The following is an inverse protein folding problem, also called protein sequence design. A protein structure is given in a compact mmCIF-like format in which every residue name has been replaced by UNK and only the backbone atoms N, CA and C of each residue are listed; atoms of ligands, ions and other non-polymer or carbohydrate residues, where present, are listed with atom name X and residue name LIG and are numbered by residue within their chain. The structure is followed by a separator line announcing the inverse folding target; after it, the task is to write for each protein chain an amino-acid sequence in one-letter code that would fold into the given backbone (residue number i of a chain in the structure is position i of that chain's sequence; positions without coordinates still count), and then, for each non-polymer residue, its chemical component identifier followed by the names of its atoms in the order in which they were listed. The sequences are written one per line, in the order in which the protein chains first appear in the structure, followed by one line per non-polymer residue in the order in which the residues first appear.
data_IF_528212004638
#
_entry.id   IF_528212004638
#
_cell.length_a   1.000
_cell.length_b   1.000
_cell.length_c   1.000
_cell.angle_alpha   90.00
_cell.angle_beta   90.00
_cell.angle_gamma   90.00
#
_symmetry.space_group_name_H-M   'P 1'
#
loop_
_entity.id
_entity.type
_entity.pdbx_description
1 polymer ?
#
# COMPACT_ATOMS: atom_id res chain seq x y z
N UNK A 1 -11.01 8.09 -20.94
CA UNK A 1 -12.20 6.78 -20.10
C UNK A 1 -13.40 6.94 -20.47
N UNK A 2 -13.72 5.58 -20.77
CA UNK A 2 -15.18 5.06 -21.10
C UNK A 2 -16.23 5.10 -20.19
N UNK A 3 -17.50 6.07 -20.54
CA UNK A 3 -18.30 6.32 -19.61
C UNK A 3 -18.98 5.46 -19.25
N UNK A 4 -19.49 5.05 -18.08
CA UNK A 4 -20.04 3.72 -17.26
C UNK A 4 -21.62 3.39 -17.76
N UNK A 5 -22.21 5.06 -18.57
CA UNK A 5 -23.83 5.07 -18.75
C UNK A 5 -23.85 5.10 -20.27
N UNK A 6 -23.43 5.47 -21.12
CA UNK A 6 -23.61 5.72 -22.38
C UNK A 6 -22.36 5.17 -23.76
N UNK A 7 -21.01 4.71 -22.50
CA UNK A 7 -19.82 3.96 -23.25
C UNK A 7 -19.01 4.94 -24.71
N UNK A 8 -19.25 6.01 -24.21
CA UNK A 8 -18.48 7.22 -24.88
C UNK A 8 -16.88 7.25 -24.41
N UNK A 9 -16.09 7.45 -24.92
CA UNK A 9 -14.52 7.51 -24.66
C UNK A 9 -14.39 9.12 -24.45
N UNK A 10 -15.10 9.92 -24.88
CA UNK A 10 -15.06 11.32 -24.04
C UNK A 10 -15.71 11.94 -22.68
N UNK A 11 -14.34 12.17 -21.98
CA UNK A 11 -15.13 13.35 -20.85
C UNK A 11 -13.37 14.00 -20.45
N UNK A 12 -14.46 14.77 -19.45
CA UNK A 12 -13.95 16.52 -19.28
C UNK A 12 -13.26 16.25 -18.05
N UNK A 13 -12.15 16.74 -17.41
CA UNK A 13 -12.20 16.80 -15.71
C UNK A 13 -12.11 18.16 -15.78
N UNK A 14 -13.37 17.92 -13.95
CA UNK A 14 -14.61 19.46 -14.00
C UNK A 14 -13.89 19.67 -13.02
N UNK A 15 -13.08 18.89 -11.84
CA UNK A 15 -12.83 19.44 -10.91
C UNK A 15 -11.02 18.19 -10.56
N UNK A 16 -10.11 18.74 -9.73
CA UNK A 16 -9.02 17.99 -9.54
C UNK A 16 -8.73 18.44 -7.75
N UNK A 17 -8.02 17.51 -7.35
CA UNK A 17 -7.72 17.88 -6.02
C UNK A 17 -6.48 16.42 -5.64
N UNK A 18 -5.46 16.96 -4.94
CA UNK A 18 -4.67 16.04 -4.40
C UNK A 18 -5.34 16.06 -3.13
N UNK A 19 -4.94 14.42 -2.72
CA UNK A 19 -4.90 13.77 -1.60
C UNK A 19 -4.06 12.83 -1.11
N UNK A 20 -3.89 12.60 0.38
CA UNK A 20 -3.30 11.85 0.90
C UNK A 20 -1.76 12.59 0.82
N UNK A 21 -1.51 13.80 1.17
CA UNK A 21 -0.40 14.25 1.01
C UNK A 21 0.46 13.83 -0.34
N UNK A 22 -0.20 14.14 -1.06
CA UNK A 22 -0.37 14.30 -2.91
C UNK A 22 0.21 12.90 -3.37
N UNK A 23 0.04 12.14 -2.22
CA UNK A 23 0.16 10.67 -3.37
C UNK A 23 -0.68 10.25 -4.03
N UNK A 24 -2.18 10.83 -4.12
CA UNK A 24 -2.97 10.87 -5.18
C UNK A 24 -3.54 11.50 -5.52
N UNK A 25 -4.17 11.38 -6.91
CA UNK A 25 -4.90 12.98 -7.95
C UNK A 25 -6.14 11.95 -7.19
N UNK A 26 -7.51 12.59 -7.08
CA UNK A 26 -8.76 13.00 -7.33
C UNK A 26 -8.95 13.49 -8.27
N UNK A 27 -9.74 13.00 -9.38
CA UNK A 27 -10.68 13.85 -10.53
C UNK A 27 -11.76 13.77 -10.52
N UNK A 28 -13.00 14.51 -10.76
CA UNK A 28 -14.25 14.56 -10.98
C UNK A 28 -14.38 14.79 -12.38
N UNK A 29 -14.67 13.88 -13.24
CA UNK A 29 -15.29 13.69 -14.37
C UNK A 29 -16.61 13.86 -14.76
N UNK A 30 -16.65 14.44 -16.40
CA UNK A 30 -18.19 14.65 -16.76
C UNK A 30 -17.96 14.14 -18.60
N UNK A 31 -18.87 13.28 -18.26
CA UNK A 31 -18.89 12.70 -19.88
C UNK A 31 -19.91 13.65 -20.73
N UNK A 32 -18.70 14.02 -22.13
CA UNK A 32 -19.15 15.03 -22.88
C UNK A 32 -20.32 14.58 -23.65
N UNK A 33 -20.91 13.49 -23.74
CA UNK A 33 -22.22 12.59 -24.18
C UNK A 33 -23.33 13.03 -23.49
N UNK A 34 -23.59 12.58 -22.26
CA UNK A 34 -24.51 11.97 -21.61
C UNK A 34 -24.44 13.16 -20.50
N UNK A 35 -23.39 13.83 -19.77
CA UNK A 35 -23.27 14.58 -19.21
C UNK A 35 -22.54 13.62 -17.44
N UNK A 36 -23.35 12.51 -17.49
CA UNK A 36 -23.10 12.22 -16.09
C UNK A 36 -21.21 12.42 -15.44
N UNK A 37 -21.75 12.33 -14.35
CA UNK A 37 -20.14 12.47 -13.22
C UNK A 37 -19.89 11.57 -12.66
N UNK A 38 -18.30 11.05 -12.73
CA UNK A 38 -17.82 9.78 -12.47
C UNK A 38 -16.68 10.62 -11.76
N UNK A 39 -16.06 9.60 -10.48
CA UNK A 39 -14.63 9.87 -10.07
C UNK A 39 -13.56 8.97 -10.36
N UNK A 40 -12.42 9.23 -10.20
CA UNK A 40 -11.31 8.51 -10.88
C UNK A 40 -10.36 9.28 -10.13
N UNK A 41 -9.21 8.41 -9.69
CA UNK A 41 -8.20 8.71 -8.90
C UNK A 41 -7.25 7.88 -9.39
N UNK A 42 -5.99 8.97 -9.67
CA UNK A 42 -4.70 8.62 -9.97
C UNK A 42 -3.45 8.56 -9.21
N UNK A 43 -3.23 7.22 -9.38
CA UNK A 43 -2.04 6.77 -8.21
C UNK A 43 -0.77 6.47 -9.01
N UNK A 44 0.75 7.06 -8.48
CA UNK A 44 1.97 6.59 -9.15
C UNK A 44 2.29 4.57 -9.38
N UNK A 45 2.66 4.07 -10.62
CA UNK A 45 2.67 2.90 -10.56
C UNK A 45 4.00 2.90 -9.94
N UNK A 46 4.01 1.81 -9.03
CA UNK A 46 5.60 1.57 -8.01
C UNK A 46 5.83 0.28 -8.48
N UNK A 47 5.74 -0.26 -9.70
CA UNK A 47 5.85 -1.37 -10.42
C UNK A 47 7.51 -1.57 -10.89
N UNK A 48 8.08 0.37 -11.04
CA UNK A 48 9.49 0.30 -11.38
C UNK A 48 10.26 -0.13 -10.41
N UNK A 49 9.74 -0.66 -8.69
CA UNK A 49 10.65 -0.62 -7.52
C UNK A 49 11.04 -2.36 -7.68
N UNK A 50 12.50 -2.49 -7.52
CA UNK A 50 12.79 -3.83 -7.32
C UNK A 50 12.74 -4.32 -6.16
N UNK A 51 11.92 -5.15 -5.49
CA UNK A 51 11.89 -6.04 -4.77
C UNK A 51 12.74 -7.03 -4.67
N UNK A 52 13.64 -7.43 -3.62
CA UNK A 52 14.73 -8.45 -3.18
C UNK A 52 14.58 -9.41 -1.91
N UNK A 53 14.17 -10.72 -2.43
CA UNK A 53 14.08 -11.29 -1.17
C UNK A 53 15.18 -12.56 -1.53
N UNK A 54 15.45 -13.49 -0.19
CA UNK A 54 16.56 -14.55 -0.18
C UNK A 54 17.99 -13.82 0.31
N UNK A 55 18.38 -14.45 1.13
CA UNK A 55 19.79 -13.89 1.55
C UNK A 55 21.02 -14.23 0.62
N UNK A 56 20.50 -15.91 0.40
CA UNK A 56 21.90 -16.34 -0.33
C UNK A 56 21.75 -16.67 -1.80
N UNK A 57 20.40 -16.19 -2.17
CA UNK A 57 19.63 -16.52 -3.58
C UNK A 57 19.16 -15.31 -3.92
N UNK A 58 19.38 -14.21 -4.05
CA UNK A 58 18.40 -13.08 -4.18
C UNK A 58 17.63 -12.91 -5.26
N UNK A 59 15.77 -13.26 -5.19
CA UNK A 59 15.15 -13.26 -6.18
C UNK A 59 14.29 -11.87 -6.19
N UNK A 60 14.54 -11.07 -7.26
CA UNK A 60 14.14 -9.73 -7.89
C UNK A 60 12.89 -10.03 -8.56
N UNK A 61 12.08 -9.14 -7.82
CA UNK A 61 10.40 -9.18 -8.49
C UNK A 61 9.79 -7.91 -8.48
N UNK A 62 9.32 -7.05 -9.58
CA UNK A 62 8.88 -5.70 -9.67
C UNK A 62 7.74 -5.66 -7.82
N UNK A 63 7.68 -4.56 -6.97
CA UNK A 63 6.64 -3.94 -6.58
C UNK A 63 5.06 -4.56 -6.95
N UNK A 64 4.08 -4.97 -6.17
CA UNK A 64 2.82 -5.17 -6.05
C UNK A 64 2.32 -4.74 -5.23
N UNK A 65 0.86 -3.63 -5.16
CA UNK A 65 0.59 -3.31 -4.19
C UNK A 65 -0.32 -4.97 -3.85
N UNK A 66 -1.01 -5.56 -4.56
CA UNK A 66 -1.66 -6.58 -4.50
C UNK A 66 -1.18 -7.76 -3.43
N UNK A 67 0.21 -7.77 -3.64
CA UNK A 67 1.08 -8.34 -2.59
C UNK A 67 1.21 -7.88 -1.60
N UNK A 68 1.39 -6.24 -1.04
CA UNK A 68 1.23 -5.76 0.01
C UNK A 68 -0.15 -5.85 0.67
N UNK A 69 -1.17 -5.76 -0.11
CA UNK A 69 -2.65 -5.83 0.08
C UNK A 69 -2.78 -7.47 1.09
N UNK A 70 -2.56 -8.32 0.20
CA UNK A 70 -2.59 -9.67 1.05
C UNK A 70 -2.02 -10.10 1.52
N UNK A 71 -0.48 -9.46 2.16
CA UNK A 71 0.00 -9.55 3.36
C UNK A 71 -0.29 -9.75 4.47
N UNK A 72 -0.51 -7.97 4.54
CA UNK A 72 -1.41 -7.41 5.45
C UNK A 72 -2.68 -7.94 5.98
N UNK A 73 -3.20 -7.94 4.82
CA UNK A 73 -4.71 -8.94 5.14
C UNK A 73 -4.93 -10.07 6.01
N UNK A 74 -3.79 -10.64 5.61
CA UNK A 74 -3.31 -12.37 6.21
C UNK A 74 -3.38 -12.02 7.69
N UNK A 75 -2.75 -10.90 8.38
CA UNK A 75 -2.34 -10.40 9.47
C UNK A 75 -3.35 -9.73 10.83
N UNK A 76 -4.57 -9.38 9.76
CA UNK A 76 -5.61 -8.83 10.42
C UNK A 76 -6.32 -9.74 11.16
N UNK A 77 -6.86 -9.81 12.15
CA UNK A 77 -8.04 -10.50 12.65
C UNK A 77 -8.96 -10.11 11.96
N UNK A 78 -10.02 -10.93 12.17
CA UNK A 78 -11.50 -10.40 11.59
C UNK A 78 -12.26 -9.32 12.78
N UNK A 79 -12.79 -8.53 11.29
CA UNK A 79 -13.49 -7.46 12.42
C UNK A 79 -12.72 -6.27 12.76
N UNK A 80 -11.30 -6.57 12.60
CA UNK A 80 -10.07 -5.21 13.47
C UNK A 80 -10.11 -4.11 12.63
N UNK A 81 -9.81 -4.51 11.28
CA UNK A 81 -9.79 -3.61 10.59
C UNK A 81 -10.63 -3.63 9.11
N UNK A 82 -11.42 -2.78 8.51
CA UNK A 82 -12.33 -2.53 6.96
C UNK A 82 -11.19 -2.87 6.16
N UNK A 83 -11.68 -3.14 4.94
CA UNK A 83 -10.93 -3.61 4.01
C UNK A 83 -10.88 -1.55 3.39
N UNK A 84 -11.10 -1.13 3.66
CA UNK A 84 -10.72 0.80 3.18
C UNK A 84 -9.83 0.86 3.99
N UNK A 85 -9.84 0.48 5.39
CA UNK A 85 -8.60 0.63 6.21
C UNK A 85 -7.26 0.43 6.11
N UNK A 86 -7.31 -0.64 5.41
CA UNK A 86 -6.19 -1.63 4.86
C UNK A 86 -5.67 -0.52 3.42
N UNK A 87 -6.51 -0.51 2.78
CA UNK A 87 -6.18 0.28 1.82
C UNK A 87 -5.75 1.45 1.73
N UNK A 88 -6.10 2.64 2.77
CA UNK A 88 -5.47 3.83 3.55
C UNK A 88 -4.07 3.40 4.01
N UNK A 89 -4.27 2.51 4.69
CA UNK A 89 -2.16 1.90 5.41
C UNK A 89 -1.46 1.65 4.45
N UNK A 90 -1.77 0.87 3.40
CA UNK A 90 -0.98 0.69 2.39
C UNK A 90 -0.59 1.98 1.00
N UNK A 91 -1.71 3.12 1.23
CA UNK A 91 -1.29 4.29 0.68
C UNK A 91 -0.61 4.79 1.55
N UNK A 92 -0.27 5.03 2.60
CA UNK A 92 0.72 5.55 3.73
C UNK A 92 2.22 4.60 3.83
N UNK A 93 1.90 3.67 3.29
CA UNK A 93 3.15 2.34 3.29
C UNK A 93 4.04 2.80 1.79
N UNK A 94 3.15 2.97 0.73
CA UNK A 94 3.28 3.64 -0.73
C UNK A 94 4.06 4.61 -0.76
N UNK A 95 3.65 5.83 0.05
CA UNK A 95 4.54 6.94 -0.25
C UNK A 95 5.42 6.73 0.95
N UNK A 96 5.99 6.23 2.11
CA UNK A 96 7.26 6.08 2.54
C UNK A 96 7.98 5.50 1.68
N UNK A 97 7.66 4.53 0.83
CA UNK A 97 8.36 3.67 0.09
C UNK A 97 8.86 4.58 -1.35
N UNK A 98 8.16 5.58 -1.69
CA UNK A 98 8.70 6.65 -2.72
C UNK A 98 9.40 7.84 -1.98
N UNK A 99 9.19 7.82 -0.62
CA UNK A 99 10.02 9.36 -0.03
C UNK A 99 11.33 8.59 0.72
N UNK A 100 11.75 7.32 0.21
CA UNK A 100 13.18 6.85 0.55
C UNK A 100 13.62 6.86 -0.97
N UNK A 101 13.00 7.31 -2.20
CA UNK A 101 13.37 7.80 -3.23
C UNK A 101 14.60 6.16 -3.83
N UNK A 102 14.43 5.30 -3.33
CA UNK A 102 15.38 3.67 -3.75
C UNK A 102 14.11 3.24 -4.81
N UNK A 103 15.22 2.25 -5.76
CA UNK A 103 14.62 1.77 -7.21
C UNK A 103 14.25 -0.11 -6.47
N UNK A 104 15.50 0.08 -5.71
CA UNK A 104 16.03 -1.76 -5.21
C UNK A 104 15.69 -1.77 -3.57
N UNK A 105 14.72 -2.36 -3.47
CA UNK A 105 14.38 -2.39 -1.62
C UNK A 105 14.30 -3.57 -1.12
N UNK A 106 14.94 -4.33 -0.12
CA UNK A 106 14.71 -5.65 0.37
C UNK A 106 13.57 -5.87 0.90
N UNK A 107 12.99 -6.75 1.29
CA UNK A 107 11.35 -7.28 1.77
C UNK A 107 11.83 -7.24 2.91
N UNK A 108 12.90 -6.90 3.67
CA UNK A 108 12.83 -7.10 4.99
C UNK A 108 12.75 -5.16 5.67
N UNK A 109 13.22 -4.68 4.60
CA UNK A 109 13.21 -2.86 4.50
C UNK A 109 11.40 -2.64 4.53
N UNK A 110 10.61 -3.36 3.40
CA UNK A 110 9.24 -2.99 3.68
C UNK A 110 8.44 -4.28 4.77
N UNK A 111 8.83 -4.97 5.16
CA UNK A 111 8.46 -5.22 6.38
C UNK A 111 8.85 -3.91 7.54
N UNK A 112 9.86 -3.82 7.54
CA UNK A 112 9.90 -3.19 8.97
C UNK A 112 9.00 -1.55 8.50
N UNK A 113 8.65 -1.14 7.51
CA UNK A 113 7.85 -0.08 7.05
C UNK A 113 6.38 0.02 7.45
N UNK A 114 6.09 -1.37 6.61
CA UNK A 114 4.94 -2.01 7.47
C UNK A 114 4.51 -1.83 8.91
N UNK A 115 5.36 -2.62 9.41
CA UNK A 115 5.66 -2.55 11.09
C UNK A 115 5.52 -1.15 12.23
N UNK A 116 6.72 -0.15 11.56
CA UNK A 116 5.96 1.20 11.60
C UNK A 116 5.01 1.69 11.51
N UNK A 117 4.60 1.50 10.63
CA UNK A 117 2.98 2.39 10.10
C UNK A 117 1.67 2.00 10.85
N UNK A 118 1.66 -0.03 11.37
CA UNK A 118 0.61 -0.57 11.93
C UNK A 118 0.90 -0.02 13.32
N UNK A 119 2.23 -0.24 14.35
CA UNK A 119 2.57 0.13 15.61
C UNK A 119 1.23 1.21 15.83
N UNK A 120 1.16 2.43 15.72
CA UNK A 120 0.13 3.48 16.07
C UNK A 120 -1.00 3.30 15.97
N UNK A 121 -1.50 2.36 15.28
CA UNK A 121 -2.98 2.09 14.26
C UNK A 121 -3.13 1.06 14.93
N UNK A 122 -2.88 -0.01 15.78
CA UNK A 122 -3.81 -0.92 16.02
C UNK A 122 -1.99 -2.14 16.74
N UNK A 123 -1.96 -2.39 17.91
CA UNK A 123 -1.02 -3.29 18.66
C UNK A 123 -1.43 -4.79 18.07
N UNK A 124 -2.51 -4.78 18.04
CA UNK A 124 -3.24 -6.54 18.13
C UNK A 124 -2.74 -6.94 16.54
N UNK A 125 -2.84 -6.14 15.67
CA UNK A 125 -2.56 -6.17 14.26
C UNK A 125 -0.88 -6.11 13.57
N UNK A 126 -0.23 -5.28 14.44
CA UNK A 126 0.94 -5.52 14.85
C UNK A 126 1.86 -6.49 15.18
N UNK A 127 1.31 -6.56 16.60
CA UNK A 127 1.96 -8.12 17.00
C UNK A 127 1.60 -9.72 15.92
N UNK A 128 -0.07 -9.40 14.89
CA UNK A 128 0.24 -10.51 14.43
C UNK A 128 1.14 -10.77 13.45
N UNK A 129 1.47 -9.62 12.41
CA UNK A 129 1.94 -9.00 11.47
C UNK A 129 3.55 -9.23 11.62
N UNK A 130 4.15 -9.22 13.03
CA UNK A 130 5.39 -9.30 13.57
C UNK A 130 5.09 -10.71 14.07
N UNK A 131 4.86 -11.81 14.00
CA UNK A 131 4.48 -13.42 14.29
C UNK A 131 4.48 -13.76 13.02
N UNK A 132 3.71 -13.24 11.99
CA UNK A 132 3.65 -13.82 10.75
C UNK A 132 4.70 -13.86 10.34
N UNK A 133 5.65 -12.60 9.63
CA UNK A 133 6.31 -12.44 8.72
C UNK A 133 7.91 -11.84 9.13
N UNK A 134 8.27 -12.59 10.49
CA UNK A 134 9.71 -12.43 11.34
C UNK A 134 9.67 -13.91 11.79
N UNK A 135 11.27 -14.71 11.23
CA UNK A 135 11.24 -15.87 12.01
C UNK A 135 11.87 -15.54 13.52
N UNK A 136 11.06 -15.95 14.79
CA UNK A 136 11.40 -15.74 16.08
C UNK A 136 11.62 -17.17 16.20
N UNK A 137 13.13 -17.42 16.68
CA UNK A 137 13.51 -18.48 17.56
C UNK A 137 14.17 -18.55 18.91
N UNK A 138 14.02 -16.83 19.54
CA UNK A 138 14.19 -17.23 20.84
C UNK A 138 13.32 -15.79 21.29
N UNK A 139 13.04 -15.58 22.94
CA UNK A 139 12.76 -14.49 23.45
C UNK A 139 13.23 -13.43 23.13
N UNK A 140 15.04 -13.31 22.92
CA UNK A 140 15.92 -12.61 22.78
C UNK A 140 15.86 -11.62 20.94
N UNK A 141 15.35 -12.39 20.16
CA UNK A 141 14.91 -12.28 18.88
C UNK A 141 13.43 -11.44 18.50
N UNK A 142 12.39 -11.74 19.86
CA UNK A 142 11.29 -11.41 20.03
C UNK A 142 11.73 -9.41 20.48
N UNK A 143 12.16 -9.45 21.24
CA UNK A 143 13.05 -7.88 22.44
C UNK A 143 13.85 -7.69 21.22
N UNK A 144 14.51 -7.85 20.52
CA UNK A 144 15.26 -7.37 19.41
C UNK A 144 14.20 -6.88 18.05
N UNK A 145 13.44 -7.36 17.98
CA UNK A 145 12.43 -7.07 17.13
C UNK A 145 11.32 -5.76 17.39
N UNK A 146 11.32 -5.69 18.51
CA UNK A 146 10.44 -4.83 18.82
C UNK A 146 10.89 -3.68 19.68
N UNK A 147 12.15 -3.93 19.76
CA UNK A 147 13.09 -2.79 20.30
C UNK A 147 12.96 -1.19 19.41
N UNK A 148 13.56 -1.36 18.44
CA UNK A 148 13.27 -0.24 17.04
C UNK A 148 11.72 0.09 17.16
N UNK A 149 10.97 -0.42 17.23
CA UNK A 149 9.62 0.57 17.56
C UNK A 149 9.27 0.86 19.04
#
# INVERSE_FOLDING_TARGET
MICTKCRSPHSEVVNTRSTRGGSQIWRRRRCANCGKVSTTYERQDLSFIQVVSGAQQPIHTSYRRSFLFSSILKSVPEDQLSLIDIDNLIDTIEFKLLDRGEEIIKTEAIKQIVLETLKPIDMNVFMNYLAAHLDFRTKSDINAAIKPY
#
